data_IF_667105780324
#
_entry.id   IF_667105780324
#
_cell.length_a   1.000
_cell.length_b   1.000
_cell.length_c   1.000
_cell.angle_alpha   90.00
_cell.angle_beta   90.00
_cell.angle_gamma   90.00
#
_symmetry.space_group_name_H-M   'P 1'
#
loop_
_entity.id
_entity.type
_entity.pdbx_description
1 polymer ?
#
# COMPACT_ATOMS: atom_id res chain seq x y z
N UNK A 1 24.12 10.17 -23.42
CA UNK A 1 23.10 10.60 -22.63
C UNK A 1 23.09 9.30 -21.44
N UNK A 2 23.56 10.02 -20.26
CA UNK A 2 23.03 8.90 -18.98
C UNK A 2 21.64 8.75 -18.88
N UNK A 3 21.36 6.76 -18.59
CA UNK A 3 20.75 6.54 -18.55
C UNK A 3 20.34 7.37 -16.82
N UNK A 4 18.97 7.69 -16.62
CA UNK A 4 18.89 7.93 -15.26
C UNK A 4 19.03 6.69 -14.07
N UNK A 5 19.59 6.78 -13.23
CA UNK A 5 19.56 5.32 -12.65
C UNK A 5 18.30 5.34 -11.78
N UNK A 6 17.61 4.16 -12.22
CA UNK A 6 16.64 3.61 -11.59
C UNK A 6 16.82 3.84 -10.01
N UNK A 7 15.78 4.46 -9.15
CA UNK A 7 15.95 4.85 -7.74
C UNK A 7 15.69 3.45 -6.90
N UNK A 8 16.06 3.16 -6.14
CA UNK A 8 15.75 1.92 -5.09
C UNK A 8 14.43 1.58 -4.73
N UNK A 9 13.68 2.73 -4.81
CA UNK A 9 12.18 2.21 -5.06
C UNK A 9 11.31 1.29 -6.35
N UNK A 10 12.04 2.27 -7.16
CA UNK A 10 11.94 1.83 -8.60
C UNK A 10 12.14 0.27 -8.49
N UNK A 11 13.87 0.60 -8.48
CA UNK A 11 13.78 -0.85 -8.80
C UNK A 11 13.15 -2.34 -7.61
N UNK A 12 13.20 -2.35 -6.74
CA UNK A 12 12.32 -2.70 -5.76
C UNK A 12 11.29 -2.92 -6.07
N UNK A 13 10.07 -2.12 -6.51
CA UNK A 13 8.56 -2.30 -7.11
C UNK A 13 8.99 -3.14 -8.53
N UNK A 14 9.72 -2.91 -9.40
CA UNK A 14 10.03 -3.54 -10.65
C UNK A 14 10.31 -5.20 -9.84
N UNK A 15 10.41 -5.56 -8.98
CA UNK A 15 11.31 -6.50 -8.64
C UNK A 15 12.56 -6.88 -8.48
N UNK A 16 13.37 -6.45 -9.12
CA UNK A 16 14.87 -6.25 -9.35
C UNK A 16 15.46 -5.51 -8.16
N UNK A 17 15.19 -4.56 -7.16
CA UNK A 17 16.12 -4.60 -6.28
C UNK A 17 15.71 -5.27 -4.82
N UNK A 18 15.86 -4.39 -3.88
CA UNK A 18 15.48 -4.62 -2.56
C UNK A 18 14.94 -3.61 -1.34
N UNK A 19 14.28 -3.73 -0.40
CA UNK A 19 13.97 -2.24 0.49
C UNK A 19 15.40 -2.77 1.11
N UNK A 20 14.87 -1.22 2.22
CA UNK A 20 16.17 -1.20 3.65
C UNK A 20 16.47 -2.39 4.55
N UNK A 21 15.73 -3.41 3.99
CA UNK A 21 16.21 -4.66 4.94
C UNK A 21 16.73 -5.95 3.93
N UNK A 22 17.14 -5.48 2.96
CA UNK A 22 17.61 -6.54 2.03
C UNK A 22 16.26 -7.01 1.84
N UNK A 23 14.93 -7.20 1.46
CA UNK A 23 13.95 -8.27 1.36
C UNK A 23 13.71 -7.87 -0.28
N UNK A 24 13.37 -8.62 -0.99
CA UNK A 24 12.91 -8.51 -2.12
C UNK A 24 11.26 -8.48 -2.40
N UNK A 25 10.70 -8.12 -3.02
CA UNK A 25 9.08 -7.89 -3.68
C UNK A 25 8.23 -9.41 -3.32
N UNK A 26 9.08 -10.35 -3.79
CA UNK A 26 8.37 -11.60 -3.44
C UNK A 26 8.69 -12.46 -2.10
N UNK A 27 9.52 -12.28 -1.42
CA UNK A 27 10.04 -12.25 0.04
C UNK A 27 8.81 -11.80 0.89
N UNK A 28 8.14 -10.58 0.35
CA UNK A 28 7.09 -10.02 1.53
C UNK A 28 5.62 -10.39 0.71
N UNK A 29 5.69 -10.64 -0.07
CA UNK A 29 4.38 -11.53 -0.65
C UNK A 29 4.45 -13.30 -0.36
N UNK A 30 5.44 -13.64 -0.22
CA UNK A 30 5.46 -14.70 0.42
C UNK A 30 5.00 -14.82 2.29
N UNK A 31 4.95 -13.51 2.74
CA UNK A 31 4.71 -13.32 4.36
C UNK A 31 3.64 -14.23 4.92
N UNK A 32 3.22 -14.80 5.81
CA UNK A 32 2.61 -15.26 6.51
C UNK A 32 1.47 -13.73 7.40
N UNK A 33 0.27 -13.95 7.22
CA UNK A 33 -0.22 -12.70 8.03
C UNK A 33 0.26 -12.80 9.53
N UNK A 34 0.57 -13.53 9.69
CA UNK A 34 0.90 -13.42 11.33
C UNK A 34 2.54 -12.31 11.48
N UNK A 35 3.23 -12.55 10.20
CA UNK A 35 4.46 -11.77 9.79
C UNK A 35 4.12 -10.50 9.00
N UNK A 36 2.53 -10.43 8.57
CA UNK A 36 2.17 -8.82 8.02
C UNK A 36 1.81 -8.32 8.93
N UNK A 37 1.30 -8.85 9.69
CA UNK A 37 0.77 -8.07 11.19
C UNK A 37 1.93 -7.21 12.36
N UNK A 38 3.63 -8.28 12.50
CA UNK A 38 4.68 -8.22 13.12
C UNK A 38 5.58 -7.40 12.46
N UNK A 39 5.78 -7.35 10.87
CA UNK A 39 6.12 -6.25 10.65
C UNK A 39 5.72 -4.99 9.95
N UNK A 40 6.09 -4.17 10.49
CA UNK A 40 5.22 -2.55 9.80
C UNK A 40 6.08 -2.02 8.58
N UNK A 41 7.21 -2.45 8.43
CA UNK A 41 8.59 -1.34 8.22
C UNK A 41 8.23 -1.57 6.33
N UNK A 42 7.36 -2.93 5.61
CA UNK A 42 7.23 -3.38 4.46
C UNK A 42 6.18 -2.87 3.54
N UNK A 43 5.55 -1.90 4.76
CA UNK A 43 4.14 -1.10 4.17
C UNK A 43 4.19 -0.16 2.91
N UNK A 44 5.26 0.39 3.57
CA UNK A 44 6.24 2.34 2.88
C UNK A 44 6.59 1.75 1.35
N UNK A 45 7.08 0.52 1.64
CA UNK A 45 7.63 -0.34 0.08
C UNK A 45 7.04 -0.90 -0.67
N UNK A 46 5.79 -1.50 -0.37
CA UNK A 46 5.05 -2.31 -1.20
C UNK A 46 4.19 -0.68 -1.93
N UNK A 47 3.74 0.20 -0.68
CA UNK A 47 2.80 0.86 -1.39
C UNK A 47 3.45 2.73 -0.34
N UNK A 48 4.17 3.25 -1.30
CA UNK A 48 5.57 4.44 -1.45
C UNK A 48 4.47 5.75 -1.61
N UNK A 49 4.23 7.11 -0.72
CA UNK A 49 3.97 8.03 -0.86
C UNK A 49 4.77 9.21 -0.96
N UNK A 50 4.54 10.50 -1.64
CA UNK A 50 5.54 11.26 -1.82
C UNK A 50 5.33 12.36 -0.46
N UNK A 51 4.96 11.70 0.33
CA UNK A 51 5.06 12.58 1.79
C UNK A 51 5.69 11.28 2.45
N UNK A 52 6.62 12.04 3.79
CA UNK A 52 7.37 11.14 4.41
C UNK A 52 6.46 10.33 5.38
N UNK A 53 6.90 9.36 5.99
CA UNK A 53 6.07 8.10 6.72
C UNK A 53 6.23 9.22 8.40
N UNK A 54 4.82 9.17 8.98
CA UNK A 54 5.58 9.61 10.25
C UNK A 54 5.46 8.61 11.32
N UNK A 55 4.84 7.14 10.63
CA UNK A 55 5.34 6.25 11.62
C UNK A 55 6.50 5.29 11.44
N UNK A 56 7.14 5.61 10.33
CA UNK A 56 8.16 4.74 10.09
C UNK A 56 9.76 5.32 9.32
N UNK A 57 10.46 6.28 10.30
CA UNK A 57 11.51 7.23 9.98
C UNK A 57 12.60 6.54 8.78
N UNK A 58 12.82 7.37 7.88
CA UNK A 58 13.69 6.85 6.38
C UNK A 58 12.75 5.90 6.02
N UNK A 59 11.50 5.86 5.87
CA UNK A 59 11.17 5.20 4.87
C UNK A 59 11.39 6.06 3.63
N UNK A 60 11.23 5.15 2.08
CA UNK A 60 11.32 6.21 0.59
C UNK A 60 9.69 6.70 0.72
N UNK A 61 10.41 8.37 0.02
CA UNK A 61 9.32 9.41 -0.33
C UNK A 61 9.38 9.08 -2.06
N UNK A 62 8.24 9.37 -2.76
CA UNK A 62 8.62 9.51 -3.95
C UNK A 62 8.49 10.73 -5.13
N UNK A 63 9.59 11.05 -5.53
CA UNK A 63 9.63 11.67 -6.48
C UNK A 63 9.02 11.98 -7.33
N UNK A 64 8.42 12.95 -8.46
CA UNK A 64 7.82 13.29 -9.42
C UNK A 64 8.75 12.01 -10.54
N UNK A 65 9.77 11.85 -10.41
CA UNK A 65 10.65 11.36 -11.38
C UNK A 65 10.37 9.93 -11.03
N UNK A 66 10.14 9.09 -9.71
CA UNK A 66 9.91 7.46 -9.45
C UNK A 66 8.48 7.84 -9.56
N UNK A 67 7.56 8.73 -9.72
CA UNK A 67 6.14 8.31 -10.00
C UNK A 67 5.78 7.76 -11.68
N UNK A 68 6.71 8.96 -12.33
CA UNK A 68 7.02 8.78 -13.93
C UNK A 68 7.13 7.25 -14.29
N UNK A 69 8.77 6.91 -13.62
CA UNK A 69 9.03 5.83 -13.83
C UNK A 69 8.10 4.61 -13.72
N UNK A 70 7.68 4.74 -12.66
CA UNK A 70 6.98 3.46 -11.96
C UNK A 70 5.52 3.42 -12.83
N UNK A 71 5.15 4.62 -13.06
CA UNK A 71 3.99 4.43 -14.14
C UNK A 71 4.09 4.22 -15.46
N UNK A 72 5.43 4.33 -16.22
CA UNK A 72 5.75 3.68 -17.55
C UNK A 72 6.12 2.59 -17.77
N UNK A 73 6.19 1.74 -16.23
CA UNK A 73 6.83 0.75 -16.31
C UNK A 73 5.69 -0.41 -15.68
N UNK A 74 5.74 -1.61 -16.96
CA UNK A 74 4.38 -2.60 -16.62
C UNK A 74 5.14 -3.68 -15.12
N UNK A 75 6.36 -4.05 -15.43
CA UNK A 75 6.63 -4.81 -14.18
C UNK A 75 5.98 -4.05 -12.70
N UNK A 76 6.76 -2.77 -12.42
CA UNK A 76 5.87 -1.72 -11.52
C UNK A 76 4.50 -2.23 -11.38
N UNK A 77 3.74 -2.33 -12.47
CA UNK A 77 2.11 -1.82 -12.73
C UNK A 77 1.89 -2.93 -11.94
N UNK A 78 2.23 -4.80 -12.61
CA UNK A 78 2.12 -5.58 -12.47
C UNK A 78 2.23 -5.79 -10.61
N UNK A 79 3.27 -5.64 -10.06
CA UNK A 79 3.80 -5.93 -9.02
C UNK A 79 3.14 -4.90 -7.82
N UNK A 80 2.87 -3.57 -7.79
CA UNK A 80 1.90 -2.93 -6.70
C UNK A 80 -0.01 -3.68 -7.74
N UNK A 81 0.09 -4.32 -8.32
CA UNK A 81 -1.53 -5.00 -8.14
C UNK A 81 -1.26 -6.68 -7.48
N UNK A 82 -0.54 -7.10 -7.57
CA UNK A 82 0.19 -8.14 -6.78
C UNK A 82 0.20 -7.73 -5.45
N UNK A 83 0.72 -6.91 -4.99
CA UNK A 83 0.56 -6.24 -3.51
C UNK A 83 -0.37 -6.30 -3.20
N UNK A 84 -1.53 -4.67 -3.83
CA UNK A 84 -2.53 -4.71 -3.90
C UNK A 84 -3.19 -6.26 -3.36
N UNK A 85 -3.57 -7.27 -4.19
CA UNK A 85 -4.46 -8.22 -3.80
C UNK A 85 -3.68 -9.21 -2.68
N UNK A 86 -2.40 -9.22 -2.37
CA UNK A 86 -1.77 -9.85 -1.36
C UNK A 86 -2.28 -9.31 0.31
N UNK A 87 -2.71 -7.78 0.25
CA UNK A 87 -3.22 -7.18 0.94
C UNK A 87 -4.69 -7.17 1.39
N UNK A 88 -5.46 -7.55 -0.02
CA UNK A 88 -6.51 -7.81 -0.40
C UNK A 88 -7.39 -8.55 0.47
N UNK A 89 -6.37 -10.23 0.35
CA UNK A 89 -6.66 -11.18 0.97
C UNK A 89 -6.02 -11.36 2.62
N UNK A 90 -5.53 -10.67 3.42
CA UNK A 90 -5.04 -10.43 3.88
C UNK A 90 -5.88 -9.98 5.22
N UNK A 91 -7.11 -8.80 4.19
CA UNK A 91 -8.35 -8.06 4.84
C UNK A 91 -9.71 -8.89 4.96
N UNK A 92 -9.30 -9.87 4.29
CA UNK A 92 -10.77 -10.31 3.79
C UNK A 92 -10.56 -11.95 4.90
N UNK A 93 -9.34 -12.32 5.03
CA UNK A 93 -9.10 -13.51 6.08
C UNK A 93 -8.49 -13.42 7.04
N UNK A 94 -8.77 -12.08 8.00
CA UNK A 94 -8.62 -11.49 9.12
C UNK A 94 -9.52 -10.42 9.50
N UNK A 95 -9.93 -10.59 10.89
CA UNK A 95 -10.75 -9.53 11.35
C UNK A 95 -10.12 -8.88 12.74
N UNK A 96 -9.22 -9.01 12.94
CA UNK A 96 -8.62 -8.18 14.51
C UNK A 96 -8.98 -6.81 13.82
N UNK A 97 -8.82 -6.25 12.90
CA UNK A 97 -8.57 -5.22 12.41
C UNK A 97 -9.89 -4.41 12.21
N UNK A 98 -11.04 -5.28 12.72
CA UNK A 98 -12.57 -4.37 12.18
C UNK A 98 -12.83 -4.12 14.00
N UNK A 99 -12.05 -3.32 14.42
CA UNK A 99 -12.16 -2.50 16.08
C UNK A 99 -12.32 -1.10 15.79
N UNK A 100 -12.71 0.05 16.86
CA UNK A 100 -12.42 1.17 16.07
C UNK A 100 -11.22 1.39 16.20
N UNK A 101 -10.31 1.52 16.60
CA UNK A 101 -8.78 1.89 16.58
C UNK A 101 -8.19 0.75 16.33
N UNK A 102 -7.35 0.28 15.42
CA UNK A 102 -5.95 -0.54 14.77
C UNK A 102 -4.99 0.12 13.64
N UNK A 103 -3.71 -0.14 13.90
CA UNK A 103 -2.65 0.42 13.46
C UNK A 103 -3.00 0.42 11.57
N UNK A 104 -3.84 -0.66 11.26
CA UNK A 104 -3.98 -1.41 10.22
C UNK A 104 -4.82 -0.25 9.40
N UNK A 105 -5.64 0.73 9.94
CA UNK A 105 -6.26 2.09 9.84
C UNK A 105 -5.94 2.95 8.38
N UNK A 106 -4.02 3.27 9.07
CA UNK A 106 -3.31 3.78 8.83
C UNK A 106 -2.70 2.85 7.29
N UNK A 107 -2.82 1.69 7.54
CA UNK A 107 -1.66 1.55 6.21
C UNK A 107 -2.74 1.29 4.82
N UNK A 108 -3.95 0.98 5.58
CA UNK A 108 -5.42 1.04 4.51
C UNK A 108 -5.47 2.38 3.87
N UNK A 109 -5.24 3.23 5.03
CA UNK A 109 -5.47 4.80 4.19
C UNK A 109 -4.29 5.10 3.06
N UNK A 110 -2.73 4.36 3.48
CA UNK A 110 -1.61 4.46 2.37
C UNK A 110 -1.61 3.53 1.34
N UNK A 111 -2.29 2.58 1.23
CA UNK A 111 -2.46 1.90 0.41
C UNK A 111 -3.75 2.00 -0.48
N UNK A 112 -4.61 3.21 -0.17
CA UNK A 112 -5.66 3.60 -1.52
C UNK A 112 -5.05 4.41 -1.98
N UNK A 113 -4.37 5.55 -1.41
CA UNK A 113 -3.47 6.42 -1.54
C UNK A 113 -2.64 6.58 -2.59
N UNK A 114 -1.67 5.26 -2.80
CA UNK A 114 -0.72 4.98 -3.33
C UNK A 114 -1.40 4.72 -5.01
N UNK A 115 -2.20 3.48 -4.49
CA UNK A 115 -2.95 3.09 -5.80
C UNK A 115 -3.22 4.16 -6.37
N UNK A 116 -4.24 4.74 -6.19
CA UNK A 116 -4.72 5.97 -6.53
C UNK A 116 -3.64 7.42 -7.37
N UNK A 117 -2.36 6.76 -6.73
CA UNK A 117 -1.48 8.10 -7.14
C UNK A 117 -0.54 6.76 -8.49
N UNK A 118 -0.26 5.43 -8.39
CA UNK A 118 0.63 4.97 -8.83
C UNK A 118 0.49 4.24 -9.99
N UNK A 119 -0.92 3.44 -10.11
CA UNK A 119 -1.94 2.60 -11.01
C UNK A 119 -2.72 3.21 -11.20
N UNK A 120 -3.91 4.00 -10.37
CA UNK A 120 -4.76 4.36 -10.92
C UNK A 120 -6.43 4.44 -9.89
N UNK A 121 -7.36 5.19 -10.21
CA UNK A 121 -8.73 5.53 -9.21
C UNK A 121 -9.19 3.99 -9.21
N UNK A 122 -9.69 2.93 -10.35
CA UNK A 122 -10.01 1.99 -10.80
C UNK A 122 -9.87 1.18 -9.49
N UNK A 123 -8.25 0.78 -9.20
CA UNK A 123 -7.41 -0.16 -8.86
C UNK A 123 -7.63 0.53 -7.17
N UNK A 124 -7.92 1.73 -6.77
CA UNK A 124 -8.13 2.07 -5.67
C UNK A 124 -9.22 1.61 -5.36
N UNK A 125 -10.27 2.01 -5.81
CA UNK A 125 -11.62 2.46 -5.40
C UNK A 125 -12.08 0.48 -5.46
N UNK A 126 -11.71 -0.79 -6.25
CA UNK A 126 -11.93 -1.76 -5.91
C UNK A 126 -11.25 -2.07 -4.79
N UNK A 127 -10.20 -1.69 -4.01
CA UNK A 127 -9.45 -1.80 -2.65
C UNK A 127 -10.18 -0.87 -1.85
N UNK A 128 -10.58 0.15 -1.92
CA UNK A 128 -12.05 0.65 -0.79
C UNK A 128 -12.91 -0.14 -0.92
N UNK A 129 -13.98 -0.48 -1.91
CA UNK A 129 -14.81 -1.42 -1.74
C UNK A 129 -14.73 -2.58 -0.68
N UNK A 130 -13.78 -3.51 -1.21
CA UNK A 130 -13.33 -4.24 -0.48
C UNK A 130 -13.26 -4.45 1.03
N UNK A 131 -12.53 -3.28 1.56
CA UNK A 131 -12.56 -2.71 2.89
C UNK A 131 -13.76 -2.25 3.69
N UNK A 132 -14.44 -1.52 2.70
CA UNK A 132 -16.10 -0.95 3.42
C UNK A 132 -16.97 -2.07 3.14
N UNK A 133 -16.91 -3.16 2.37
CA UNK A 133 -17.43 -4.44 2.16
C UNK A 133 -17.62 -4.78 3.60
N UNK A 134 -15.98 -5.21 4.02
CA UNK A 134 -15.78 -6.30 5.63
C UNK A 134 -16.60 -5.44 6.74
N UNK A 135 -16.24 -3.66 6.73
CA UNK A 135 -16.72 -2.79 7.57
C UNK A 135 -17.57 -3.13 7.85
N UNK A 136 -18.65 -2.68 6.62
CA UNK A 136 -20.39 -3.11 7.17
C UNK A 136 -20.70 -4.37 7.15
N UNK A 137 -19.57 -5.73 7.44
CA UNK A 137 -20.48 -7.08 7.37
C UNK A 137 -20.13 -7.12 9.03
N UNK A 138 -19.30 -6.53 9.47
CA UNK A 138 -18.41 -6.20 11.01
C UNK A 138 -19.80 -5.52 11.48
N UNK A 139 -20.36 -5.11 11.41
CA UNK A 139 -21.67 -3.87 11.86
C UNK A 139 -20.51 -2.45 11.99
N UNK A 140 -20.10 -1.96 11.18
CA UNK A 140 -19.37 -0.84 11.06
C UNK A 140 -18.49 -0.36 12.30
N UNK A 141 -17.82 -1.74 13.14
CA UNK A 141 -17.15 -1.32 14.19
C UNK A 141 -15.79 -0.31 14.13
N UNK A 142 -15.74 -0.10 13.21
CA UNK A 142 -14.48 0.58 12.67
C UNK A 142 -14.86 2.27 12.64
N UNK A 143 -14.06 3.29 13.40
CA UNK A 143 -14.56 4.52 14.00
C UNK A 143 -14.84 4.92 12.52
N UNK A 144 -15.82 6.29 12.40
CA UNK A 144 -16.45 7.02 11.51
C UNK A 144 -15.06 7.45 10.82
N UNK A 145 -14.14 8.24 11.63
CA UNK A 145 -13.12 8.75 11.58
C UNK A 145 -12.42 8.26 10.57
N UNK A 146 -11.79 7.16 10.69
CA UNK A 146 -11.21 5.74 9.77
C UNK A 146 -11.62 5.78 8.37
N UNK A 147 -13.01 5.64 8.62
CA UNK A 147 -13.74 5.62 7.00
C UNK A 147 -13.72 6.57 6.36
N UNK A 148 -14.11 7.91 7.01
CA UNK A 148 -13.80 9.34 6.34
C UNK A 148 -13.02 9.39 5.64
N UNK A 149 -11.58 8.79 6.35
CA UNK A 149 -10.54 9.51 6.30
C UNK A 149 -10.20 8.89 4.37
N UNK A 150 -10.84 7.41 4.50
CA UNK A 150 -10.87 6.77 3.58
C UNK A 150 -11.54 6.97 1.93
N UNK A 151 -12.54 7.13 2.45
CA UNK A 151 -13.44 7.90 1.43
C UNK A 151 -12.44 9.45 0.85
N UNK A 152 -12.13 10.56 1.75
CA UNK A 152 -11.27 11.39 1.02
C UNK A 152 -10.28 11.16 0.56
N UNK A 153 -9.45 9.89 0.72
CA UNK A 153 -8.41 9.65 -0.13
C UNK A 153 -9.02 9.59 -1.73
N UNK A 154 -10.20 9.12 -1.36
CA UNK A 154 -10.40 8.97 -3.44
C UNK A 154 -11.16 10.11 -3.56
N UNK A 155 -10.98 11.38 -2.80
CA UNK A 155 -11.67 12.31 -3.23
C UNK A 155 -13.58 12.49 -2.90
N UNK A 156 -13.84 11.45 -2.47
CA UNK A 156 -15.33 11.70 -2.12
C UNK A 156 -15.55 12.39 -0.92
N UNK A 157 -16.16 13.72 -0.87
CA UNK A 157 -16.49 14.11 0.36
C UNK A 157 -17.93 13.74 0.81
#
# INVERSE_FOLDING_TARGET
>A
MSAKERSDLVLFLSGEGRDSRGRRLEDILSFTDKQLEAYHDFIQWLFPLDTPSAAVPGSPVLTAADIEAIRADQSCQTNLKRSAERMKRFYAENDHWLVPTNHNHLRITRIIRSLKQLVGREDAEKFFDLIMKRVRESGDRVSSTSQRYWRETLGES
#
